data_IF_948342364191
#
_entry.id   IF_948342364191
#
_cell.length_a   1.000
_cell.length_b   1.000
_cell.length_c   1.000
_cell.angle_alpha   90.00
_cell.angle_beta   90.00
_cell.angle_gamma   90.00
#
_symmetry.space_group_name_H-M   'P 1'
#
loop_
_entity.id
_entity.type
_entity.pdbx_description
1 polymer ?
#
# COMPACT_ATOMS: atom_id res chain seq x y z
N UNK A 1 -8.45 -13.25 -3.74
CA UNK A 1 -9.78 -12.75 -3.27
C UNK A 1 -9.25 -11.25 -3.35
N UNK A 2 -10.25 -10.91 -2.43
CA UNK A 2 -9.73 -9.17 -2.13
C UNK A 2 -8.58 -9.81 -0.82
N UNK A 3 -7.62 -9.01 -0.79
CA UNK A 3 -7.05 -8.95 0.94
C UNK A 3 -7.62 -8.14 1.95
N UNK A 4 -7.27 -6.60 1.18
CA UNK A 4 -7.71 -5.49 2.10
C UNK A 4 -8.00 -4.46 1.23
N UNK A 5 -8.71 -3.40 1.78
CA UNK A 5 -9.16 -2.15 1.35
C UNK A 5 -8.55 -0.90 1.81
N UNK A 6 -7.85 -0.17 1.51
CA UNK A 6 -7.33 0.92 2.06
C UNK A 6 -8.20 2.39 1.38
N UNK A 7 -8.68 2.96 3.05
CA UNK A 7 -9.82 4.12 3.15
C UNK A 7 -8.62 5.30 3.12
N UNK A 8 -8.91 6.34 2.71
CA UNK A 8 -8.55 8.05 2.94
C UNK A 8 -9.51 8.38 3.55
N UNK A 9 -9.08 9.40 4.25
CA UNK A 9 -10.52 10.46 5.08
C UNK A 9 -9.23 11.76 6.12
N UNK A 10 -9.90 12.64 5.47
CA UNK A 10 -9.39 13.62 6.99
C UNK A 10 -9.67 13.18 8.20
N UNK A 11 -8.60 13.45 8.71
CA UNK A 11 -7.82 13.10 10.01
C UNK A 11 -9.04 12.92 11.48
N UNK A 12 -9.75 14.24 11.46
CA UNK A 12 -10.93 13.78 11.70
C UNK A 12 -12.18 13.10 11.47
N UNK A 13 -12.19 12.41 10.65
CA UNK A 13 -12.84 11.83 10.42
C UNK A 13 -12.86 10.34 10.80
N UNK A 14 -11.46 10.08 11.16
CA UNK A 14 -11.04 9.26 11.17
C UNK A 14 -11.72 7.93 12.56
N UNK A 15 -12.26 8.86 13.60
CA UNK A 15 -13.21 8.18 14.79
C UNK A 15 -14.16 7.88 14.48
N UNK A 16 -15.14 8.61 13.41
CA UNK A 16 -16.43 8.18 13.11
C UNK A 16 -16.34 6.76 12.24
N UNK A 17 -15.25 7.15 11.20
CA UNK A 17 -15.33 5.68 10.30
C UNK A 17 -14.98 4.21 11.42
N UNK A 18 -13.88 4.50 12.46
CA UNK A 18 -13.71 3.66 13.78
C UNK A 18 -14.72 3.12 14.30
N UNK A 19 -15.65 4.25 14.57
CA UNK A 19 -16.96 3.89 15.72
C UNK A 19 -17.96 3.25 14.22
N UNK A 20 -18.10 3.26 13.41
CA UNK A 20 -18.96 2.78 12.04
C UNK A 20 -18.10 1.03 12.34
N UNK A 21 -17.18 0.92 11.77
CA UNK A 21 -16.88 -0.16 11.60
C UNK A 21 -16.54 -1.35 12.96
N UNK A 22 -16.59 -1.24 13.94
CA UNK A 22 -16.30 -1.06 15.25
C UNK A 22 -17.92 -1.68 16.03
N UNK A 23 -18.74 -1.15 15.41
CA UNK A 23 -19.90 -0.97 16.48
C UNK A 23 -21.35 -1.78 15.35
N UNK A 24 -20.75 -1.92 14.02
CA UNK A 24 -21.79 -2.33 12.96
C UNK A 24 -21.13 -3.59 12.35
N UNK A 25 -19.75 -3.63 12.45
CA UNK A 25 -19.07 -5.03 12.07
C UNK A 25 -18.36 -5.60 12.55
N UNK A 26 -19.03 -5.53 14.08
CA UNK A 26 -17.79 -6.09 14.96
C UNK A 26 -16.37 -6.08 14.66
N UNK A 27 -15.74 -5.33 14.11
CA UNK A 27 -14.35 -5.68 13.78
C UNK A 27 -13.45 -4.89 15.39
N UNK A 28 -12.06 -5.06 15.16
CA UNK A 28 -11.05 -4.99 16.13
C UNK A 28 -10.73 -3.81 15.37
N UNK A 29 -9.96 -2.94 16.32
CA UNK A 29 -8.51 -2.11 15.66
C UNK A 29 -7.78 -2.14 16.69
N UNK A 30 -6.23 -1.75 15.62
CA UNK A 30 -5.29 -1.84 16.11
C UNK A 30 -4.64 -0.64 16.33
N UNK A 31 -3.34 -0.69 16.69
CA UNK A 31 -2.92 0.23 16.80
C UNK A 31 -2.74 1.51 16.10
N UNK A 32 -2.61 2.59 16.14
CA UNK A 32 -2.49 3.50 15.39
C UNK A 32 -0.73 3.77 14.40
N UNK A 33 -0.21 3.67 13.79
CA UNK A 33 0.83 3.87 13.63
C UNK A 33 1.40 5.35 12.60
N UNK A 34 2.58 5.97 12.78
CA UNK A 34 2.65 6.77 11.58
C UNK A 34 3.34 6.42 10.14
N UNK A 35 3.02 6.84 9.04
CA UNK A 35 3.52 7.03 7.79
C UNK A 35 4.09 7.93 7.28
N UNK A 36 5.18 8.05 6.85
CA UNK A 36 5.95 9.02 6.71
C UNK A 36 5.46 9.48 5.56
N UNK A 37 5.25 10.00 4.47
CA UNK A 37 5.08 10.49 3.42
C UNK A 37 5.84 11.65 2.71
N UNK A 38 6.34 12.12 1.78
CA UNK A 38 7.51 13.28 1.88
C UNK A 38 6.93 14.61 2.20
N UNK A 39 5.41 14.76 1.97
CA UNK A 39 4.93 16.10 2.44
C UNK A 39 4.31 16.54 3.50
N UNK A 40 4.78 15.10 4.87
CA UNK A 40 4.04 15.20 5.87
C UNK A 40 3.75 13.81 6.33
N UNK A 41 2.79 13.68 7.43
CA UNK A 41 3.03 12.63 8.20
C UNK A 41 1.28 12.40 7.92
N UNK A 42 1.17 10.50 7.68
CA UNK A 42 0.03 10.03 7.48
C UNK A 42 -0.63 9.22 8.85
N UNK A 43 -1.85 9.69 9.36
CA UNK A 43 -1.98 9.06 10.54
C UNK A 43 -2.64 7.44 9.97
N UNK A 44 -2.09 6.36 10.31
CA UNK A 44 -2.75 4.88 9.70
C UNK A 44 -3.24 4.23 11.08
N UNK A 45 -4.25 3.97 10.70
CA UNK A 45 -5.18 2.69 11.66
C UNK A 45 -5.92 1.56 11.19
N UNK A 46 -5.74 0.31 11.37
CA UNK A 46 -6.30 -1.01 10.74
C UNK A 46 -7.37 -1.19 11.72
N UNK A 47 -8.56 -1.57 10.94
CA UNK A 47 -9.30 -2.29 11.43
C UNK A 47 -9.93 -3.46 10.81
N UNK A 48 -9.42 -4.88 11.31
CA UNK A 48 -10.13 -6.40 11.03
C UNK A 48 -11.39 -6.91 11.81
N UNK A 49 -11.70 -7.88 11.24
CA UNK A 49 -12.50 -8.60 11.88
C UNK A 49 -11.87 -10.05 12.51
N UNK A 50 -12.19 -9.96 13.60
CA UNK A 50 -12.17 -11.46 14.16
C UNK A 50 -11.51 -12.83 13.42
N UNK A 51 -12.37 -12.91 12.46
CA UNK A 51 -12.07 -14.06 11.03
C UNK A 51 -10.92 -13.40 10.27
N UNK A 52 -10.75 -12.24 10.38
CA UNK A 52 -9.65 -11.64 9.10
C UNK A 52 -10.60 -11.41 8.22
N UNK A 53 -12.07 -11.87 7.72
CA UNK A 53 -12.62 -11.62 6.51
C UNK A 53 -12.48 -10.25 5.84
N UNK A 54 -12.58 -9.28 6.88
CA UNK A 54 -12.77 -8.18 6.80
C UNK A 54 -11.32 -7.24 7.33
N UNK A 55 -10.39 -6.30 6.48
CA UNK A 55 -9.40 -5.78 6.59
C UNK A 55 -9.76 -3.82 5.94
N UNK A 56 -9.75 -3.39 7.03
CA UNK A 56 -9.43 -1.82 6.34
C UNK A 56 -8.60 -1.35 6.87
N UNK A 57 -7.56 -0.73 5.91
CA UNK A 57 -6.36 0.11 6.66
C UNK A 57 -7.42 1.59 6.15
N UNK A 58 -7.04 2.40 7.63
CA UNK A 58 -7.86 3.39 7.37
C UNK A 58 -6.18 5.07 7.75
N UNK A 59 -6.22 5.61 6.46
CA UNK A 59 -5.36 7.00 6.71
C UNK A 59 -5.55 8.29 6.53
N UNK A 60 -5.68 8.54 7.52
CA UNK A 60 -6.39 10.44 8.13
C UNK A 60 -4.65 11.47 7.93
N UNK A 61 -5.31 12.31 7.37
CA UNK A 61 -4.58 13.48 7.13
C UNK A 61 -4.84 15.02 7.17
N UNK A 62 -4.06 15.61 7.86
CA UNK A 62 -4.52 17.19 7.76
C UNK A 62 -3.97 17.98 6.84
N UNK A 63 -3.31 17.02 5.80
CA UNK A 63 -2.19 18.41 4.82
C UNK A 63 -2.01 17.42 3.89
N UNK A 64 -3.33 18.31 2.75
CA UNK A 64 -3.61 17.94 1.33
C UNK A 64 -2.40 17.52 0.33
N UNK A 65 -1.15 18.40 1.04
CA UNK A 65 0.04 17.62 0.24
C UNK A 65 0.56 16.16 0.38
N UNK A 66 0.02 15.21 0.96
CA UNK A 66 0.25 14.26 0.94
C UNK A 66 -0.48 13.42 0.04
N UNK A 67 -0.05 12.07 -0.45
CA UNK A 67 -0.64 11.41 -1.44
C UNK A 67 -2.51 11.42 -0.69
N UNK A 68 -2.80 10.69 0.09
CA UNK A 68 -3.75 10.62 1.09
C UNK A 68 -4.93 11.86 1.14
N UNK A 69 -3.98 13.50 1.16
CA UNK A 69 -4.66 14.88 1.20
C UNK A 69 -4.93 14.55 -0.51
N UNK A 70 -3.94 14.66 -1.33
CA UNK A 70 -4.53 14.84 -2.96
C UNK A 70 -5.61 14.06 -2.98
N UNK A 71 -5.59 12.77 -2.75
CA UNK A 71 -6.99 11.84 -2.74
C UNK A 71 -8.24 12.48 -2.54
N UNK A 72 -8.39 13.39 -1.20
CA UNK A 72 -9.18 13.74 -0.73
C UNK A 72 -9.99 14.74 -1.58
N UNK A 73 -9.14 15.63 -2.14
CA UNK A 73 -9.57 16.50 -2.99
C UNK A 73 -9.75 16.17 -4.40
N UNK A 74 -9.82 15.26 -4.83
CA UNK A 74 -10.07 15.07 -6.17
C UNK A 74 -11.26 14.03 -5.98
N UNK A 75 -11.42 13.04 -4.81
CA UNK A 75 -12.65 12.01 -4.76
C UNK A 75 -13.84 12.85 -3.90
N UNK A 76 -13.76 14.64 -3.94
CA UNK A 76 -14.75 15.05 -2.82
C UNK A 76 -15.41 14.69 -1.49
N UNK A 77 -14.04 13.77 -1.01
CA UNK A 77 -14.35 13.05 0.88
C UNK A 77 -13.57 11.78 1.00
N UNK A 78 -13.82 11.28 2.14
CA UNK A 78 -13.31 10.07 2.23
C UNK A 78 -13.76 8.89 1.15
N UNK A 79 -12.62 8.05 0.91
CA UNK A 79 -13.21 7.34 -0.03
C UNK A 79 -11.82 6.06 0.04
N UNK A 80 -12.05 4.89 -0.72
CA UNK A 80 -11.47 3.68 -1.27
C UNK A 80 -9.91 4.03 -2.11
N UNK A 81 -8.90 4.44 -1.69
CA UNK A 81 -8.07 4.38 -2.37
C UNK A 81 -7.32 3.72 -3.05
N UNK A 82 -6.90 2.86 -2.39
CA UNK A 82 -6.60 1.46 -3.17
C UNK A 82 -7.43 -0.29 -2.79
N UNK A 83 -7.40 -0.96 -3.68
CA UNK A 83 -7.59 -2.43 -3.44
C UNK A 83 -6.67 -3.32 -3.99
N UNK A 84 -6.37 -4.03 -2.38
CA UNK A 84 -5.61 -5.35 -2.53
C UNK A 84 -6.29 -6.63 -2.60
N UNK A 85 -5.57 -7.37 -3.79
CA UNK A 85 -5.72 -8.64 -4.15
C UNK A 85 -4.81 -9.85 -2.97
N UNK A 86 -4.90 -10.58 -2.85
CA UNK A 86 -4.10 -12.20 -2.47
C UNK A 86 -4.39 -12.35 -3.69
N UNK A 87 -2.70 -13.41 -3.62
CA UNK A 87 -2.06 -14.09 -4.58
C UNK A 87 -1.29 -15.06 -3.66
N UNK A 88 -1.06 -16.54 -4.05
CA UNK A 88 -0.28 -17.28 -3.75
C UNK A 88 0.61 -17.86 -3.81
N UNK A 89 1.16 -17.00 -5.37
CA UNK A 89 2.94 -16.43 -5.76
C UNK A 89 2.74 -15.46 -6.29
N UNK A 90 3.37 -14.46 -5.89
CA UNK A 90 3.66 -13.04 -6.26
C UNK A 90 4.08 -12.98 -7.66
N UNK A 91 5.42 -14.43 -8.01
CA UNK A 91 5.78 -14.05 -9.25
C UNK A 91 5.62 -14.46 -9.89
N UNK A 92 4.73 -15.91 -9.77
CA UNK A 92 3.73 -16.21 -11.41
C UNK A 92 2.48 -15.24 -11.58
N UNK A 93 1.95 -14.53 -10.38
CA UNK A 93 0.98 -13.57 -10.93
C UNK A 93 2.10 -12.35 -11.51
N UNK A 94 2.23 -11.67 -11.27
CA UNK A 94 3.36 -10.80 -11.64
C UNK A 94 3.95 -11.04 -13.64
N UNK A 95 3.85 -12.28 -13.53
CA UNK A 95 4.64 -13.08 -14.69
C UNK A 95 3.16 -12.97 -16.00
N UNK A 96 2.31 -13.45 -15.01
CA UNK A 96 0.92 -13.41 -16.14
C UNK A 96 0.72 -11.76 -16.04
N UNK A 97 0.46 -11.01 -15.31
CA UNK A 97 0.07 -9.46 -16.03
C UNK A 97 1.56 -8.48 -16.75
N UNK A 98 2.52 -9.23 -16.64
CA UNK A 98 3.44 -8.90 -17.84
C UNK A 98 3.00 -9.42 -18.81
N UNK A 99 2.98 -10.78 -19.44
CA UNK A 99 2.05 -11.34 -20.31
C UNK A 99 1.15 -10.34 -20.99
N UNK A 100 0.02 -10.38 -20.52
CA UNK A 100 -1.03 -9.21 -20.63
C UNK A 100 -0.24 -7.59 -21.09
N UNK A 101 0.91 -7.31 -20.84
CA UNK A 101 0.94 -5.89 -20.70
C UNK A 101 1.12 -4.99 -19.62
N UNK A 102 0.76 -5.79 -18.15
CA UNK A 102 1.09 -4.71 -17.20
C UNK A 102 2.23 -4.14 -17.36
N UNK A 103 2.11 -3.03 -16.73
CA UNK A 103 3.50 -2.76 -16.01
C UNK A 103 3.29 -2.21 -14.81
N UNK A 104 3.79 -2.62 -13.74
CA UNK A 104 4.10 -2.33 -11.98
C UNK A 104 4.34 -0.66 -11.99
N UNK A 105 3.89 -0.16 -10.76
CA UNK A 105 4.43 0.97 -10.72
C UNK A 105 6.13 0.80 -9.73
N UNK A 106 7.07 1.77 -10.86
CA UNK A 106 8.53 1.32 -11.02
C UNK A 106 8.89 1.69 -9.56
N UNK A 107 9.62 0.50 -8.95
CA UNK A 107 10.41 1.28 -7.59
C UNK A 107 11.76 1.86 -7.64
N UNK A 108 12.27 2.25 -6.65
CA UNK A 108 13.30 2.61 -7.28
C UNK A 108 14.39 1.58 -6.52
N UNK A 109 15.65 1.61 -7.56
CA UNK A 109 16.61 0.18 -7.18
C UNK A 109 17.50 0.09 -5.79
N UNK A 110 17.52 1.27 -5.57
CA UNK A 110 18.30 1.48 -4.21
C UNK A 110 17.22 1.05 -2.74
N UNK A 111 15.97 0.61 -2.97
CA UNK A 111 15.12 -0.28 -1.78
C UNK A 111 15.75 -1.49 -1.63
N UNK A 112 15.75 -1.95 -2.86
CA UNK A 112 16.24 -3.62 -3.40
C UNK A 112 17.75 -3.71 -2.54
N UNK A 113 18.19 -3.08 -2.42
CA UNK A 113 19.80 -2.98 -2.14
C UNK A 113 20.00 -3.12 -0.05
N UNK A 114 18.35 -1.99 -0.16
CA UNK A 114 18.65 -1.51 1.55
C UNK A 114 17.36 -2.87 2.14
N UNK A 115 16.41 -3.48 1.20
CA UNK A 115 16.13 -4.42 2.15
C UNK A 115 17.03 -5.82 1.78
N UNK A 116 17.81 -6.01 1.20
CA UNK A 116 18.61 -7.15 0.91
C UNK A 116 19.75 -7.07 2.23
N UNK A 117 20.27 -5.71 2.38
CA UNK A 117 20.89 -5.84 3.72
C UNK A 117 20.23 -5.73 4.91
N UNK A 118 18.90 -4.90 5.11
CA UNK A 118 18.35 -5.32 6.11
C UNK A 118 17.71 -6.60 6.59
N UNK A 119 17.17 -7.59 5.60
CA UNK A 119 17.32 -9.05 5.50
C UNK A 119 17.73 -9.60 5.51
N UNK A 120 19.11 -9.93 5.25
CA UNK A 120 19.91 -10.41 4.44
C UNK A 120 19.90 -11.80 4.05
N UNK A 121 19.01 -10.76 2.61
CA UNK A 121 18.35 -11.96 1.55
C UNK A 121 19.54 -12.52 0.69
N UNK A 122 19.13 -13.54 0.14
CA UNK A 122 19.85 -14.08 -0.71
C UNK A 122 20.06 -13.02 -2.18
N UNK A 123 21.38 -12.57 -2.60
CA UNK A 123 21.33 -11.71 -3.81
C UNK A 123 20.65 -12.01 -4.57
N UNK A 124 20.35 -13.33 -5.47
CA UNK A 124 19.78 -13.56 -6.44
C UNK A 124 17.80 -13.44 -5.88
N UNK A 125 17.68 -13.42 -5.39
CA UNK A 125 16.04 -13.44 -4.50
C UNK A 125 15.98 -11.42 -4.92
N UNK A 126 17.24 -10.98 -3.88
CA UNK A 126 16.86 -9.52 -4.23
C UNK A 126 16.82 -9.30 -5.53
N UNK A 127 17.87 -9.77 -6.24
CA UNK A 127 17.50 -9.05 -8.01
C UNK A 127 16.46 -9.37 -8.72
N UNK A 128 15.51 -10.75 -8.32
CA UNK A 128 14.37 -10.96 -8.44
C UNK A 128 13.28 -10.13 -8.78
N UNK A 129 13.33 -9.73 -6.78
CA UNK A 129 12.17 -8.75 -6.15
C UNK A 129 12.46 -7.47 -7.45
N UNK A 130 13.95 -6.67 -7.48
CA UNK A 130 14.06 -5.76 -8.24
C UNK A 130 13.13 -5.82 -9.58
N UNK A 131 14.13 -6.46 -10.59
CA UNK A 131 13.06 -6.93 -11.86
C UNK A 131 11.38 -7.00 -11.60
N UNK A 132 10.82 -7.46 -11.05
CA UNK A 132 9.82 -7.38 -10.66
C UNK A 132 9.00 -6.30 -10.00
N UNK A 133 9.91 -5.49 -9.73
CA UNK A 133 9.23 -4.00 -8.68
C UNK A 133 8.23 -4.57 -7.87
N UNK A 134 8.33 -5.80 -6.65
CA UNK A 134 8.01 -6.50 -5.78
C UNK A 134 8.33 -6.09 -4.52
N UNK A 135 8.05 -5.38 -3.72
CA UNK A 135 8.16 -4.86 -2.23
C UNK A 135 8.06 -6.06 -1.20
N UNK A 136 8.74 -6.05 -0.25
CA UNK A 136 9.38 -6.84 0.83
C UNK A 136 9.15 -6.68 1.91
N UNK A 137 8.61 -6.98 2.76
CA UNK A 137 8.66 -7.53 4.59
C UNK A 137 8.58 -8.72 4.56
N UNK A 138 9.14 -8.38 6.00
CA UNK A 138 9.55 -10.24 7.02
C UNK A 138 9.25 -9.50 8.18
N UNK A 139 8.26 -10.64 8.98
CA UNK A 139 8.28 -10.36 10.50
C UNK A 139 9.23 -11.85 11.12
N UNK A 140 9.11 -12.06 12.29
CA UNK A 140 9.91 -13.13 13.06
C UNK A 140 9.38 -14.24 12.58
N UNK A 141 8.00 -14.80 12.08
CA UNK A 141 7.51 -15.72 11.40
C UNK A 141 7.21 -15.66 9.99
N UNK A 142 7.17 -14.82 9.37
CA UNK A 142 6.50 -14.68 8.22
C UNK A 142 6.97 -13.47 6.99
N UNK A 143 6.33 -13.56 5.87
CA UNK A 143 7.05 -12.69 5.01
C UNK A 143 5.79 -12.13 3.90
N UNK A 144 6.20 -10.75 3.74
CA UNK A 144 5.11 -10.12 2.87
C UNK A 144 5.55 -9.44 1.81
N UNK A 145 5.17 -10.04 0.61
CA UNK A 145 5.00 -9.48 -0.87
C UNK A 145 4.28 -8.62 -1.18
N UNK A 146 4.68 -7.80 -1.62
CA UNK A 146 3.33 -6.50 -2.84
C UNK A 146 3.98 -6.08 -4.26
N UNK A 147 3.09 -6.02 -4.38
CA UNK A 147 3.34 -5.13 -5.71
C UNK A 147 1.94 -4.07 -6.36
N UNK A 148 2.46 -2.77 -6.96
CA UNK A 148 1.03 -2.23 -7.23
C UNK A 148 0.74 -1.86 -8.56
N UNK A 149 -0.13 -1.32 -8.95
CA UNK A 149 -0.28 -0.77 -10.24
C UNK A 149 -0.27 0.69 -10.42
N UNK A 150 0.01 1.12 -11.14
CA UNK A 150 0.20 2.59 -11.72
C UNK A 150 -1.07 3.15 -11.17
N UNK A 151 -1.43 4.62 -11.16
CA UNK A 151 -2.21 5.02 -10.54
C UNK A 151 -3.46 5.52 -11.76
N UNK A 152 -4.16 4.77 -11.47
CA UNK A 152 -5.72 4.95 -12.55
C UNK A 152 -6.18 6.27 -12.18
N UNK A 153 -6.47 7.24 -13.33
CA UNK A 153 -6.79 8.51 -13.03
C UNK A 153 -5.76 9.10 -12.02
N UNK A 154 -6.16 10.28 -11.19
CA UNK A 154 -5.45 10.85 -10.20
C UNK A 154 -4.81 10.32 -8.89
N UNK A 155 -5.13 9.24 -8.53
CA UNK A 155 -5.08 8.81 -7.01
C UNK A 155 -5.05 7.76 -6.34
N UNK A 156 -6.48 6.68 -7.46
CA UNK A 156 -6.82 5.08 -7.46
C UNK A 156 -5.98 4.35 -7.99
N UNK A 157 -5.56 3.37 -7.25
CA UNK A 157 -4.84 2.28 -7.67
C UNK A 157 -4.89 0.91 -7.09
N UNK A 158 -4.61 -0.11 -7.63
CA UNK A 158 -4.56 -1.59 -7.16
C UNK A 158 -3.36 -2.03 -6.63
N UNK A 159 -3.52 -3.61 -5.65
CA UNK A 159 -1.91 -3.98 -5.27
C UNK A 159 -2.39 -5.56 -5.05
N UNK A 160 -1.49 -5.72 -5.34
CA UNK A 160 -1.61 -7.65 -5.44
C UNK A 160 -0.50 -8.02 -4.31
N UNK A 161 -0.76 -8.53 -3.27
CA UNK A 161 -0.19 -9.03 -2.28
C UNK A 161 -0.30 -10.93 -1.89
N UNK A 162 0.69 -11.71 -1.80
CA UNK A 162 1.27 -12.73 -1.05
C UNK A 162 1.36 -12.39 0.36
N UNK A 163 0.52 -13.16 1.03
CA UNK A 163 1.21 -13.57 2.71
C UNK A 163 1.88 -14.75 2.96
N UNK A 164 2.90 -14.95 3.84
CA UNK A 164 3.65 -16.18 4.06
C UNK A 164 3.32 -16.07 5.94
N UNK A 165 2.82 -16.13 6.39
CA UNK A 165 2.44 -16.36 8.08
C UNK A 165 2.88 -14.82 8.47
N UNK A 166 1.89 -13.76 7.61
CA UNK A 166 2.22 -12.65 7.82
C UNK A 166 0.65 -11.71 8.00
N UNK A 167 0.57 -10.86 9.39
CA UNK A 167 -0.43 -10.56 9.88
C UNK A 167 -0.41 -8.91 9.46
N UNK A 168 0.51 -8.39 9.40
CA UNK A 168 1.07 -6.94 9.00
C UNK A 168 0.51 -6.26 8.00
N UNK A 169 0.43 -4.89 7.53
CA UNK A 169 -0.09 -4.27 6.56
C UNK A 169 0.93 -3.82 5.53
N UNK A 170 2.40 -3.89 5.17
CA UNK A 170 3.11 -2.94 4.51
C UNK A 170 3.15 -1.78 5.25
N UNK A 171 3.35 -1.56 6.13
CA UNK A 171 3.51 -0.36 6.49
C UNK A 171 4.74 0.47 6.61
N UNK A 172 5.93 -0.80 6.77
CA UNK A 172 7.69 -0.26 6.71
C UNK A 172 8.14 -0.15 5.16
N UNK A 173 6.48 -0.86 3.76
CA UNK A 173 6.77 -0.44 2.32
C UNK A 173 6.28 0.94 1.98
N UNK A 174 5.45 1.37 2.75
CA UNK A 174 4.60 2.37 2.18
C UNK A 174 5.44 3.34 2.17
N UNK A 175 6.22 4.27 2.88
CA UNK A 175 6.71 5.56 2.02
C UNK A 175 7.81 4.97 1.17
N UNK A 176 8.14 4.03 0.44
CA UNK A 176 8.76 3.72 -1.08
C UNK A 176 7.60 3.76 -2.11
N UNK A 177 6.40 2.74 -1.92
CA UNK A 177 5.54 3.26 -2.74
C UNK A 177 4.65 4.87 -2.74
N UNK A 178 4.97 5.21 -1.70
CA UNK A 178 4.46 6.60 -1.92
C UNK A 178 5.27 7.89 -2.51
N UNK A 179 6.18 7.30 -2.52
CA UNK A 179 7.45 8.17 -3.50
C UNK A 179 7.98 7.61 -4.59
N UNK A 180 7.39 6.50 -4.92
CA UNK A 180 7.41 6.06 -6.22
C UNK A 180 5.88 6.79 -6.78
N UNK A 181 4.40 6.49 -6.39
CA UNK A 181 3.57 7.64 -7.12
C UNK A 181 3.77 8.90 -7.31
N UNK A 182 4.33 9.45 -6.08
CA UNK A 182 4.59 10.51 -6.50
C UNK A 182 5.67 11.21 -7.68
N UNK A 183 6.37 10.65 -7.54
CA UNK A 183 7.65 10.36 -8.48
C UNK A 183 6.38 10.54 -10.24
N UNK A 184 5.90 9.35 -10.34
CA UNK A 184 5.08 9.30 -11.70
C UNK A 184 4.00 10.33 -11.69
N UNK A 185 3.75 10.77 -10.92
CA UNK A 185 3.09 12.09 -10.78
C UNK A 185 3.42 13.57 -11.52
N UNK A 186 4.40 13.39 -10.96
CA UNK A 186 5.72 14.74 -11.57
C UNK A 186 5.82 14.35 -12.79
N UNK A 187 6.09 13.46 -13.42
CA UNK A 187 6.77 13.10 -14.81
C UNK A 187 5.47 13.22 -15.82
N UNK A 188 3.62 12.77 -15.01
CA UNK A 188 2.61 12.82 -15.82
C UNK A 188 2.07 14.33 -16.14
N UNK A 189 2.14 14.98 -14.93
CA UNK A 189 2.55 16.71 -14.81
C UNK A 189 3.61 17.53 -16.09
N UNK A 190 4.40 16.59 -16.51
CA UNK A 190 5.67 17.44 -17.32
C UNK A 190 4.83 17.14 -18.63
N UNK A 191 4.05 16.69 -19.27
CA UNK A 191 3.82 16.48 -20.94
C UNK A 191 2.44 17.41 -20.82
N UNK A 192 1.86 18.63 -20.04
CA UNK A 192 1.25 19.14 -20.16
C UNK A 192 1.81 20.57 -20.25
N UNK A 193 2.52 20.91 -21.18
CA UNK A 193 2.69 22.35 -21.63
C UNK A 193 3.66 22.36 -22.96
#
# INVERSE_FOLDING_TARGET
>A
AVDHLAQSMTYDEMPSWVLFYTSLLDALKKPEVDIVDPSGLVRSRVVESSDASLRITMNGTENYRTLAGRFLRESFGSGIQHIAFSTGDIFAAMAAFKASGFRPLAISPNYYDDVESRFGLDPAFADRLRADNILYDRSETGEYFQFYSPTLGDTFFFEVVERRNYDGYGGPNAPFRIAAQKRRLQSSGTEAY
#
